data_IF_528215520810
#
_entry.id   IF_528215520810
#
_cell.length_a   1.000
_cell.length_b   1.000
_cell.length_c   1.000
_cell.angle_alpha   90.00
_cell.angle_beta   90.00
_cell.angle_gamma   90.00
#
_symmetry.space_group_name_H-M   'P 1'
#
loop_
_entity.id
_entity.type
_entity.pdbx_description
1 polymer ?
#
# COMPACT_ATOMS: atom_id res chain seq x y z
N UNK A 1 -33.50 10.23 -11.44
CA UNK A 1 -33.25 11.02 -10.64
C UNK A 1 -33.49 10.01 -9.24
N UNK A 2 -32.21 9.61 -8.63
CA UNK A 2 -32.15 8.80 -7.59
C UNK A 2 -31.93 10.00 -6.54
N UNK A 3 -32.87 10.12 -5.40
CA UNK A 3 -32.65 11.09 -3.92
C UNK A 3 -31.33 10.79 -3.25
N UNK A 4 -30.76 11.82 -2.73
CA UNK A 4 -29.12 11.31 -1.50
C UNK A 4 -30.06 11.58 -0.53
N UNK A 5 -30.22 10.99 0.34
CA UNK A 5 -30.57 11.30 1.87
C UNK A 5 -29.31 11.66 2.70
N UNK A 6 -29.30 13.32 3.15
CA UNK A 6 -28.20 13.02 3.97
C UNK A 6 -29.53 12.84 5.45
N UNK A 7 -28.98 12.66 6.46
CA UNK A 7 -29.57 12.42 7.83
C UNK A 7 -28.50 12.89 8.95
N UNK A 8 -28.87 13.84 9.62
CA UNK A 8 -28.14 14.55 10.35
C UNK A 8 -27.75 13.78 11.76
N UNK A 9 -26.83 13.80 12.28
CA UNK A 9 -26.63 13.93 14.03
C UNK A 9 -27.75 13.45 15.02
N UNK A 10 -27.52 12.43 15.86
CA UNK A 10 -27.98 12.42 17.00
C UNK A 10 -26.98 12.11 18.26
N UNK A 11 -26.31 12.91 18.97
CA UNK A 11 -25.18 12.78 20.32
C UNK A 11 -26.32 12.44 21.50
N UNK A 12 -25.35 11.52 21.82
CA UNK A 12 -25.46 10.80 23.40
C UNK A 12 -24.48 9.47 23.45
N UNK A 13 -23.65 9.61 24.27
CA UNK A 13 -22.69 10.41 25.38
C UNK A 13 -21.58 9.53 25.59
N UNK A 14 -20.02 10.73 26.11
CA UNK A 14 -18.98 10.07 26.58
C UNK A 14 -18.87 9.17 27.29
N UNK A 15 -18.25 7.94 26.97
CA UNK A 15 -17.05 7.18 28.00
C UNK A 15 -15.51 7.61 27.43
N UNK A 16 -14.74 8.01 28.13
CA UNK A 16 -13.33 7.93 28.07
C UNK A 16 -12.75 7.66 27.24
N UNK A 17 -11.94 8.64 26.68
CA UNK A 17 -10.40 7.90 26.00
C UNK A 17 -9.06 7.61 26.75
N UNK A 18 -9.61 6.48 26.65
CA UNK A 18 -8.51 5.59 26.73
C UNK A 18 -7.78 5.32 25.48
N UNK A 19 -6.37 5.88 25.35
CA UNK A 19 -5.87 5.24 24.38
C UNK A 19 -5.05 4.10 23.96
N UNK A 20 -5.94 3.48 23.20
CA UNK A 20 -5.90 2.31 21.98
C UNK A 20 -4.89 2.74 21.45
N UNK A 21 -3.48 2.78 21.90
CA UNK A 21 -2.36 1.67 20.66
C UNK A 21 -2.66 0.66 20.32
N UNK A 22 -3.54 0.11 19.60
CA UNK A 22 -3.76 -1.11 18.66
C UNK A 22 -2.24 -1.62 18.83
N UNK A 23 -1.47 -2.32 20.03
CA UNK A 23 -0.68 -3.67 19.88
C UNK A 23 -1.18 -4.55 19.44
N UNK A 24 -0.80 -4.93 18.29
CA UNK A 24 -0.66 -6.40 17.47
C UNK A 24 -0.50 -6.94 18.47
N UNK A 25 -1.12 -8.07 18.68
CA UNK A 25 -0.78 -9.26 19.82
C UNK A 25 0.02 -10.37 19.21
N UNK A 26 1.20 -9.73 18.72
CA UNK A 26 2.35 -10.70 18.72
C UNK A 26 2.57 -11.18 20.13
N UNK A 27 2.79 -12.73 20.20
CA UNK A 27 2.81 -14.06 20.94
C UNK A 27 3.76 -13.07 22.41
N UNK A 28 3.60 -13.04 23.23
CA UNK A 28 4.33 -12.29 24.37
C UNK A 28 5.73 -13.22 24.77
N UNK A 29 6.46 -13.04 24.33
CA UNK A 29 8.05 -13.59 24.84
C UNK A 29 9.00 -12.73 25.83
N UNK A 30 9.23 -13.48 27.11
CA UNK A 30 9.48 -13.42 28.00
C UNK A 30 11.01 -11.72 28.01
N UNK A 31 10.68 -10.98 29.21
CA UNK A 31 11.76 -9.62 28.66
C UNK A 31 13.40 -10.34 28.81
N UNK A 32 14.10 -10.13 27.95
CA UNK A 32 15.64 -9.98 28.16
C UNK A 32 15.97 -9.11 28.16
N UNK A 33 16.65 -8.18 29.23
CA UNK A 33 17.44 -6.71 29.44
C UNK A 33 18.48 -6.85 28.43
N UNK A 34 18.63 -5.74 27.41
CA UNK A 34 19.17 -4.94 26.81
C UNK A 34 20.74 -5.15 27.17
N UNK A 35 21.34 -6.55 27.01
CA UNK A 35 22.73 -6.45 26.91
C UNK A 35 24.02 -6.05 25.94
N UNK A 36 25.28 -5.39 26.12
CA UNK A 36 26.10 -4.62 24.94
C UNK A 36 26.13 -5.88 23.93
N UNK A 37 26.24 -5.52 22.91
CA UNK A 37 26.09 -5.98 21.80
C UNK A 37 27.34 -6.87 21.20
N UNK A 38 27.16 -7.79 20.54
CA UNK A 38 27.80 -9.38 20.65
C UNK A 38 28.65 -9.43 19.44
N UNK A 39 29.56 -9.47 19.91
CA UNK A 39 30.91 -9.93 19.08
C UNK A 39 30.78 -10.52 18.22
N UNK A 40 30.26 -10.47 16.68
CA UNK A 40 30.62 -11.24 15.04
C UNK A 40 31.82 -10.80 14.77
N UNK A 41 33.14 -11.59 14.30
CA UNK A 41 34.04 -11.18 14.53
C UNK A 41 35.00 -10.41 13.05
N UNK A 42 35.83 -9.69 13.12
CA UNK A 42 36.37 -8.35 13.55
C UNK A 42 35.63 -7.41 13.46
N UNK A 43 35.48 -6.99 14.43
CA UNK A 43 35.49 -5.39 15.41
C UNK A 43 34.69 -4.73 14.54
N UNK A 44 33.59 -4.95 13.76
CA UNK A 44 32.05 -4.04 13.24
C UNK A 44 30.92 -3.67 14.23
N UNK A 45 30.49 -2.79 14.79
CA UNK A 45 29.67 -2.64 15.50
C UNK A 45 28.09 -2.46 14.38
N UNK A 46 27.70 -3.34 14.51
CA UNK A 46 26.32 -3.16 13.15
C UNK A 46 24.99 -2.93 14.19
N UNK A 47 24.32 -2.11 13.65
CA UNK A 47 23.08 -1.40 13.63
C UNK A 47 22.04 -2.78 13.32
N UNK A 48 21.00 -3.05 13.87
CA UNK A 48 19.88 -3.41 14.05
C UNK A 48 19.10 -2.82 12.54
N UNK A 49 18.78 -3.73 11.52
CA UNK A 49 17.58 -3.53 10.44
C UNK A 49 18.56 -2.32 9.56
N UNK A 50 19.85 -1.91 9.76
CA UNK A 50 20.56 -0.86 8.75
C UNK A 50 21.10 -1.48 7.97
N UNK A 51 21.65 -1.19 6.72
CA UNK A 51 22.41 -1.35 5.71
C UNK A 51 23.87 -1.18 6.32
N UNK A 52 24.51 -2.14 5.98
CA UNK A 52 26.13 -1.89 6.30
C UNK A 52 26.88 -2.86 5.27
N UNK A 53 27.81 -2.06 4.29
CA UNK A 53 28.34 -2.37 3.24
C UNK A 53 27.27 -3.10 2.25
N UNK A 54 26.37 -2.73 1.90
CA UNK A 54 24.95 -3.62 0.75
C UNK A 54 24.61 -4.58 1.55
N UNK A 55 24.80 -4.66 2.51
CA UNK A 55 23.85 -6.54 3.45
C UNK A 55 23.25 -5.60 4.86
N UNK A 56 22.13 -6.14 5.00
CA UNK A 56 20.98 -5.73 6.20
C UNK A 56 21.48 -7.12 7.39
N UNK A 57 21.22 -6.56 8.82
CA UNK A 57 21.42 -6.82 9.33
C UNK A 57 20.01 -7.51 10.36
N UNK A 58 20.03 -8.12 11.50
CA UNK A 58 18.80 -8.25 12.29
C UNK A 58 19.47 -7.58 13.55
N UNK A 59 18.16 -7.88 14.83
CA UNK A 59 18.58 -7.60 15.76
C UNK A 59 19.48 -8.32 16.71
N UNK A 60 20.15 -9.76 16.65
CA UNK A 60 21.09 -10.66 17.07
C UNK A 60 22.41 -10.19 16.00
N UNK A 61 22.04 -8.72 15.00
CA UNK A 61 23.30 -8.78 14.78
C UNK A 61 24.00 -9.97 13.22
N UNK A 62 22.74 -10.88 13.08
CA UNK A 62 23.43 -11.84 11.73
C UNK A 62 22.75 -10.87 10.17
N UNK A 63 23.77 -11.39 9.41
CA UNK A 63 23.07 -10.64 8.26
C UNK A 63 21.78 -11.93 7.45
N UNK A 64 20.46 -10.62 6.78
CA UNK A 64 19.05 -10.79 6.41
C UNK A 64 19.61 -11.26 5.42
N UNK A 65 20.07 -12.88 5.00
CA UNK A 65 20.15 -13.60 3.73
C UNK A 65 18.76 -13.22 2.52
N UNK A 66 19.20 -12.36 1.58
CA UNK A 66 18.05 -12.59 0.58
C UNK A 66 17.41 -11.02 0.72
N UNK A 67 17.53 -9.99 1.57
CA UNK A 67 16.74 -8.93 1.86
C UNK A 67 17.50 -7.85 0.66
N UNK A 68 16.92 -7.65 -0.33
CA UNK A 68 16.93 -6.75 -0.79
C UNK A 68 16.47 -5.37 -1.34
N UNK A 69 15.95 -4.59 -0.21
CA UNK A 69 15.11 -3.32 -0.29
C UNK A 69 14.71 -3.39 1.55
N UNK A 70 14.82 -2.29 1.69
CA UNK A 70 13.99 -1.76 3.24
C UNK A 70 13.28 -0.79 3.20
N UNK A 71 11.73 -1.25 3.73
CA UNK A 71 10.81 -0.25 3.42
C UNK A 71 10.38 -0.35 4.71
N UNK A 72 8.79 0.29 4.81
CA UNK A 72 8.15 0.72 6.09
C UNK A 72 6.74 0.89 5.70
N UNK A 73 5.93 0.31 7.13
CA UNK A 73 4.79 0.10 7.09
C UNK A 73 4.11 1.39 7.47
N UNK A 74 3.17 2.69 7.03
CA UNK A 74 2.52 3.74 7.74
C UNK A 74 0.98 4.00 7.41
N UNK A 75 0.22 4.34 8.41
CA UNK A 75 -1.27 4.90 8.15
C UNK A 75 -1.12 6.71 9.00
N UNK A 76 -2.40 6.82 8.91
CA UNK A 76 -2.58 8.45 10.21
C UNK A 76 -1.51 8.37 11.29
N UNK A 77 -1.21 7.28 11.74
CA UNK A 77 -0.45 6.83 13.30
C UNK A 77 0.82 8.06 13.18
N UNK A 78 1.49 7.58 11.91
CA UNK A 78 2.64 8.23 11.75
C UNK A 78 2.64 9.62 11.97
N UNK A 79 1.40 10.39 11.44
CA UNK A 79 1.58 11.79 11.51
C UNK A 79 2.01 12.29 10.33
N UNK A 80 2.81 13.68 10.17
CA UNK A 80 3.36 14.45 9.45
C UNK A 80 5.27 13.77 9.43
N UNK A 81 5.08 13.53 8.07
CA UNK A 81 6.38 12.64 7.68
C UNK A 81 6.59 13.26 6.58
N UNK A 82 8.49 13.75 6.63
CA UNK A 82 9.47 14.13 5.67
C UNK A 82 10.05 13.11 5.22
N UNK A 83 9.31 12.52 4.17
CA UNK A 83 9.57 11.39 2.60
C UNK A 83 11.15 12.32 2.54
N UNK A 84 11.39 13.31 2.36
CA UNK A 84 12.88 13.90 1.69
C UNK A 84 14.21 12.83 2.49
N UNK A 85 13.58 13.43 4.24
CA UNK A 85 14.19 12.24 4.76
C UNK A 85 14.27 10.71 4.53
N UNK A 86 13.11 10.22 5.13
CA UNK A 86 12.99 8.89 4.94
C UNK A 86 13.95 8.16 3.82
N UNK A 87 13.76 8.79 2.37
CA UNK A 87 14.65 8.17 1.41
C UNK A 87 15.79 8.01 1.89
N UNK A 88 16.18 8.80 2.84
CA UNK A 88 17.78 9.53 2.62
C UNK A 88 18.24 8.49 3.98
N UNK A 89 17.44 7.66 4.87
CA UNK A 89 17.58 7.08 5.70
C UNK A 89 16.89 5.61 4.71
N UNK A 90 17.50 5.45 3.67
CA UNK A 90 17.51 3.80 3.04
C UNK A 90 16.14 2.96 3.31
N UNK A 91 14.86 3.89 2.97
CA UNK A 91 13.67 3.74 2.64
C UNK A 91 13.55 3.52 1.20
N UNK A 92 13.20 2.40 0.85
CA UNK A 92 13.25 2.23 -0.72
C UNK A 92 11.57 1.91 -0.72
N UNK A 93 10.52 1.62 -0.23
CA UNK A 93 9.12 1.06 -0.74
C UNK A 93 8.36 1.36 0.75
N UNK A 94 7.26 1.96 0.54
CA UNK A 94 6.34 2.41 2.07
C UNK A 94 4.92 1.33 1.50
N UNK A 95 4.34 0.56 2.63
CA UNK A 95 3.29 0.05 2.76
C UNK A 95 2.18 1.16 3.47
N UNK A 96 1.20 1.67 2.63
CA UNK A 96 0.60 2.46 3.24
C UNK A 96 -0.97 2.51 3.38
N UNK A 97 -1.09 2.57 4.50
CA UNK A 97 -2.85 2.50 4.71
C UNK A 97 -3.74 2.94 4.06
N UNK A 98 -4.39 2.28 2.99
CA UNK A 98 -5.83 3.07 2.17
C UNK A 98 -7.06 3.49 3.18
N UNK A 99 -7.39 2.20 3.68
CA UNK A 99 -8.89 1.81 3.96
C UNK A 99 -8.88 1.12 5.13
N UNK A 100 -9.78 0.79 5.82
CA UNK A 100 -10.53 -0.10 6.62
C UNK A 100 -11.86 -0.13 6.24
N UNK A 101 -11.76 -1.54 5.37
CA UNK A 101 -13.01 -2.00 4.71
C UNK A 101 -13.87 -3.18 5.29
N UNK A 102 -15.03 -2.70 5.87
CA UNK A 102 -15.91 -2.77 6.78
C UNK A 102 -17.43 -3.73 6.38
N UNK A 103 -17.94 -4.21 6.77
CA UNK A 103 -19.69 -5.37 7.03
C UNK A 103 -20.07 -4.71 6.29
N UNK A 104 -21.05 -4.70 5.23
CA UNK A 104 -22.31 -3.94 4.09
C UNK A 104 -21.43 -3.13 3.72
N UNK A 105 -20.39 -2.78 2.98
CA UNK A 105 -19.51 -1.94 2.82
C UNK A 105 -19.25 -0.78 3.24
N UNK A 106 -19.71 -0.50 4.17
CA UNK A 106 -19.20 0.43 5.24
C UNK A 106 -17.67 0.24 5.53
N UNK A 107 -16.92 1.86 5.16
CA UNK A 107 -15.71 2.15 5.10
C UNK A 107 -14.77 3.68 5.70
N UNK A 108 -13.71 2.86 6.20
CA UNK A 108 -12.91 4.64 6.48
C UNK A 108 -12.04 4.69 6.00
N UNK A 109 -11.71 5.39 4.78
CA UNK A 109 -10.38 6.25 4.66
C UNK A 109 -9.58 6.37 5.66
N UNK A 110 -7.89 5.90 5.41
CA UNK A 110 -7.02 6.69 6.05
C UNK A 110 -6.93 8.07 6.01
N UNK A 111 -6.79 9.25 6.28
CA UNK A 111 -6.93 10.49 6.43
C UNK A 111 -5.90 11.03 5.98
N UNK A 112 -4.56 10.28 6.00
CA UNK A 112 -2.99 10.76 5.46
C UNK A 112 -2.43 9.47 4.16
N UNK A 113 -3.67 8.94 3.73
CA UNK A 113 -3.05 8.11 2.53
C UNK A 113 -3.07 8.97 0.99
N UNK A 114 -3.76 9.85 0.69
CA UNK A 114 -3.24 10.94 -0.34
C UNK A 114 -2.08 11.23 -0.18
N UNK A 115 -1.88 11.99 0.69
CA UNK A 115 -0.62 13.14 1.24
C UNK A 115 0.46 11.49 0.85
N UNK A 116 0.48 10.99 2.24
CA UNK A 116 1.53 9.79 2.02
C UNK A 116 1.59 8.99 0.58
N UNK A 117 0.60 9.04 -0.15
CA UNK A 117 0.93 8.03 -1.61
C UNK A 117 2.01 9.19 -2.30
N UNK A 118 1.10 10.25 -2.36
CA UNK A 118 2.05 10.92 -3.53
C UNK A 118 3.09 11.71 -2.65
N UNK A 119 3.41 12.14 -1.55
CA UNK A 119 5.01 12.48 -1.06
C UNK A 119 6.04 11.45 -1.37
N UNK A 120 5.55 10.09 -0.85
CA UNK A 120 6.40 8.95 -0.57
C UNK A 120 6.81 8.93 -2.16
N UNK A 121 5.98 8.49 -3.09
CA UNK A 121 6.13 8.27 -4.16
C UNK A 121 6.80 10.06 -5.30
N UNK A 122 6.70 11.29 -4.87
CA UNK A 122 7.44 12.02 -5.27
C UNK A 122 9.13 12.36 -4.75
N UNK A 123 9.61 11.46 -3.83
CA UNK A 123 10.63 11.18 -3.10
C UNK A 123 11.73 10.00 -3.85
N UNK A 124 10.63 9.20 -4.72
CA UNK A 124 11.51 8.36 -5.48
C UNK A 124 11.14 7.06 -4.82
N UNK A 125 9.94 7.21 -3.38
CA UNK A 125 10.00 5.63 -2.68
C UNK A 125 8.78 5.14 -3.40
N UNK A 126 9.32 3.46 -3.59
CA UNK A 126 7.75 2.63 -3.80
C UNK A 126 6.54 2.64 -2.83
N UNK A 127 5.63 2.61 -3.90
CA UNK A 127 4.36 2.82 -3.25
C UNK A 127 3.19 2.03 -3.00
N UNK A 128 2.75 1.28 -2.03
CA UNK A 128 2.14 -0.21 -1.94
C UNK A 128 0.59 0.03 -0.98
N UNK A 129 -0.44 0.50 -1.44
CA UNK A 129 -1.45 0.87 -0.29
C UNK A 129 -1.95 -1.17 -0.02
N UNK A 130 -2.20 -1.22 1.36
CA UNK A 130 -2.71 -2.03 2.17
C UNK A 130 -4.29 -1.30 2.65
N UNK A 131 -5.12 -2.37 2.62
CA UNK A 131 -6.32 -2.76 2.59
C UNK A 131 -6.75 -3.39 4.33
N UNK A 132 -6.69 -2.67 5.57
CA UNK A 132 -7.37 -3.52 6.73
C UNK A 132 -9.03 -4.06 6.47
N UNK A 133 -8.68 -5.32 6.03
CA UNK A 133 -9.98 -6.19 5.68
C UNK A 133 -10.80 -6.47 7.31
N UNK A 134 -12.21 -6.00 7.19
CA UNK A 134 -12.75 -6.96 7.81
C UNK A 134 -14.72 -7.52 7.19
N UNK A 135 -14.37 -8.08 6.05
CA UNK A 135 -15.24 -7.77 5.37
C UNK A 135 -15.69 -9.65 5.39
N UNK A 136 -16.79 -10.14 5.85
CA UNK A 136 -16.71 -11.93 6.31
C UNK A 136 -17.07 -12.71 4.89
N UNK A 137 -17.45 -12.11 4.12
CA UNK A 137 -18.00 -13.04 2.74
C UNK A 137 -16.67 -12.38 1.57
N UNK A 138 -17.19 -13.57 0.65
CA UNK A 138 -16.42 -13.59 -0.49
C UNK A 138 -16.81 -12.22 -1.58
N UNK A 139 -18.17 -12.10 -1.62
CA UNK A 139 -18.72 -10.71 -1.97
C UNK A 139 -18.02 -9.89 -2.26
N UNK A 140 -18.45 -9.43 -0.29
CA UNK A 140 -17.71 -8.28 -0.12
C UNK A 140 -16.34 -8.51 -0.03
N UNK A 141 -15.62 -9.16 -0.15
CA UNK A 141 -14.07 -9.29 -0.43
C UNK A 141 -13.97 -9.08 -1.53
N UNK A 142 -14.59 -9.16 -2.79
CA UNK A 142 -14.79 -8.44 -4.15
C UNK A 142 -15.08 -7.08 -4.18
N UNK A 143 -15.74 -6.60 -3.76
CA UNK A 143 -16.54 -5.22 -3.28
C UNK A 143 -15.22 -4.46 -3.04
N UNK A 144 -14.64 -4.77 -1.72
CA UNK A 144 -13.31 -3.97 -1.23
C UNK A 144 -12.06 -3.95 -1.88
N UNK A 145 -11.71 -5.63 -2.35
CA UNK A 145 -10.65 -5.25 -3.54
C UNK A 145 -11.19 -4.04 -4.91
N UNK A 146 -12.19 -4.80 -5.55
CA UNK A 146 -12.43 -3.35 -6.73
C UNK A 146 -12.75 -1.97 -5.81
N UNK A 147 -12.76 -2.09 -4.43
CA UNK A 147 -12.88 -0.38 -4.09
C UNK A 147 -11.60 0.03 -4.76
N UNK A 148 -10.79 -1.14 -3.65
CA UNK A 148 -9.05 -0.88 -3.09
C UNK A 148 -8.19 -0.47 -4.26
N UNK A 149 -8.84 -1.42 -5.92
CA UNK A 149 -8.17 -1.42 -7.19
C UNK A 149 -8.57 0.38 -8.02
N UNK A 150 -9.75 0.84 -7.88
CA UNK A 150 -10.27 1.53 -8.45
C UNK A 150 -9.81 3.36 -7.82
N UNK A 151 -9.55 3.12 -6.55
CA UNK A 151 -8.78 4.16 -5.35
C UNK A 151 -7.38 4.19 -5.70
N UNK A 152 -6.33 2.90 -5.96
CA UNK A 152 -5.29 2.58 -5.89
C UNK A 152 -4.77 3.55 -7.69
N UNK A 153 -5.76 3.37 -8.90
CA UNK A 153 -5.45 3.84 -9.87
C UNK A 153 -5.35 5.51 -10.12
N UNK A 154 -5.45 6.54 -8.94
CA UNK A 154 -5.34 7.60 -8.63
C UNK A 154 -4.11 8.17 -8.61
N UNK A 155 -2.98 6.91 -8.18
CA UNK A 155 -1.39 7.20 -7.46
C UNK A 155 -0.23 6.20 -8.84
N UNK A 156 0.83 6.21 -8.49
CA UNK A 156 1.62 5.67 -8.66
C UNK A 156 1.42 4.36 -7.50
N UNK A 157 1.94 3.44 -8.61
CA UNK A 157 1.29 2.44 -7.67
C UNK A 157 2.51 0.99 -8.45
N UNK A 158 3.94 0.75 -7.91
CA UNK A 158 5.10 0.11 -8.52
C UNK A 158 5.22 -1.01 -7.36
N UNK A 159 4.91 -0.87 -6.27
CA UNK A 159 4.75 -2.13 -5.26
C UNK A 159 2.96 -2.52 -5.04
N UNK A 160 2.95 -4.10 -4.33
CA UNK A 160 1.73 -4.96 -4.08
C UNK A 160 0.70 -4.01 -3.44
N UNK A 161 -0.28 -4.47 -4.07
CA UNK A 161 -1.72 -3.75 -3.20
C UNK A 161 -1.87 -5.15 -2.57
N UNK A 162 -2.12 -4.71 -0.87
CA UNK A 162 -1.50 -5.64 -0.19
C UNK A 162 -3.40 -5.82 0.89
N UNK A 163 -3.48 -7.06 0.80
CA UNK A 163 -4.69 -7.23 2.37
C UNK A 163 -4.39 -7.68 3.80
N UNK A 164 -4.61 -6.88 4.77
CA UNK A 164 -4.24 -6.98 5.92
C UNK A 164 -5.29 -8.01 6.58
N UNK A 165 -4.56 -9.06 6.46
CA UNK A 165 -6.08 -10.03 7.68
C UNK A 165 -5.56 -10.52 9.19
N UNK A 166 -5.98 -9.17 10.03
CA UNK A 166 -5.95 -9.05 11.10
C UNK A 166 -6.77 -8.68 12.10
N UNK A 167 -8.21 -8.35 12.01
CA UNK A 167 -9.08 -7.96 12.41
C UNK A 167 -9.86 -9.27 12.81
N UNK A 168 -10.39 -9.14 14.36
CA UNK A 168 -10.62 -9.69 15.20
C UNK A 168 -12.18 -10.25 14.40
N UNK A 169 -12.96 -9.45 13.71
CA UNK A 169 -14.08 -10.10 13.45
C UNK A 169 -13.86 -10.40 12.17
N UNK A 170 -12.81 -11.14 11.55
CA UNK A 170 -13.01 -12.10 10.37
C UNK A 170 -12.19 -13.25 10.96
N UNK A 171 -11.57 -13.35 11.83
CA UNK A 171 -10.78 -14.63 13.02
C UNK A 171 -11.97 -15.15 13.67
N UNK A 172 -13.23 -15.31 13.25
CA UNK A 172 -13.95 -16.67 13.81
C UNK A 172 -14.92 -17.16 12.60
N UNK A 173 -14.42 -16.51 11.75
CA UNK A 173 -14.57 -17.27 10.46
C UNK A 173 -14.02 -19.13 10.50
N UNK A 174 -14.27 -19.72 9.73
CA UNK A 174 -13.50 -21.04 10.05
C UNK A 174 -12.31 -21.10 8.66
N UNK A 175 -11.49 -22.00 9.07
CA UNK A 175 -10.12 -21.71 8.25
C UNK A 175 -9.95 -21.70 6.58
N UNK A 176 -11.19 -22.31 5.94
CA UNK A 176 -12.12 -22.25 4.39
C UNK A 176 -12.38 -20.92 4.24
N UNK A 177 -13.43 -20.47 5.20
CA UNK A 177 -14.03 -19.15 4.82
C UNK A 177 -13.45 -18.21 4.74
N UNK A 178 -12.42 -18.07 5.86
CA UNK A 178 -11.02 -16.86 5.74
C UNK A 178 -10.43 -17.03 4.42
N UNK A 179 -9.67 -18.56 4.17
CA UNK A 179 -8.84 -18.75 3.01
C UNK A 179 -9.77 -18.23 1.56
N UNK A 180 -10.70 -18.29 1.62
CA UNK A 180 -11.87 -17.96 0.22
C UNK A 180 -11.95 -16.72 0.26
N UNK A 181 -12.34 -15.52 1.34
CA UNK A 181 -12.15 -14.35 1.38
C UNK A 181 -11.22 -14.03 0.90
N UNK A 182 -10.05 -14.65 1.10
CA UNK A 182 -8.90 -13.90 1.15
C UNK A 182 -8.60 -14.08 -0.27
N UNK A 183 -8.63 -14.96 -0.48
CA UNK A 183 -8.57 -15.51 -2.03
C UNK A 183 -9.19 -14.29 -3.27
N UNK A 184 -10.54 -14.07 -2.85
CA UNK A 184 -11.29 -13.76 -3.82
C UNK A 184 -11.03 -12.05 -3.84
N UNK A 185 -10.20 -11.29 -2.46
CA UNK A 185 -9.95 -10.37 -2.75
C UNK A 185 -8.96 -9.91 -3.44
N UNK A 186 -7.72 -10.62 -3.25
CA UNK A 186 -6.71 -10.83 -4.28
C UNK A 186 -6.95 -11.43 -5.32
N UNK A 187 -7.77 -12.47 -5.99
CA UNK A 187 -8.09 -12.22 -7.46
C UNK A 187 -8.49 -11.35 -8.00
N UNK A 188 -8.89 -10.37 -7.54
CA UNK A 188 -10.16 -9.22 -7.96
C UNK A 188 -8.73 -8.32 -8.36
N UNK A 189 -7.74 -7.72 -7.40
CA UNK A 189 -6.31 -7.22 -7.35
C UNK A 189 -5.41 -7.88 -8.84
N UNK A 190 -5.22 -9.27 -8.99
CA UNK A 190 -4.34 -9.51 -9.78
C UNK A 190 -5.18 -9.49 -11.19
N UNK A 191 -6.50 -9.80 -11.40
CA UNK A 191 -7.16 -9.77 -12.57
C UNK A 191 -7.01 -8.06 -12.90
N UNK A 192 -6.75 -7.72 -12.08
CA UNK A 192 -7.12 -5.76 -12.49
C UNK A 192 -5.64 -5.51 -13.00
N UNK A 193 -4.62 -6.61 -12.77
CA UNK A 193 -3.58 -6.04 -13.49
C UNK A 193 -2.21 -5.61 -12.41
N UNK A 194 -2.94 -5.87 -11.12
CA UNK A 194 -1.81 -5.14 -10.05
C UNK A 194 -1.83 -6.72 -9.27
N UNK A 195 -0.34 -6.59 -8.42
CA UNK A 195 0.09 -8.20 -7.60
C UNK A 195 -0.46 -7.71 -6.40
N UNK A 196 -1.36 -8.86 -5.71
CA UNK A 196 -1.62 -8.87 -4.40
C UNK A 196 -0.41 -9.42 -3.75
N UNK A 197 -0.82 -9.12 -2.44
CA UNK A 197 -0.07 -9.66 -0.98
C UNK A 197 -0.60 -9.65 0.15
N UNK A 198 -0.58 -10.99 0.51
CA UNK A 198 -1.55 -10.93 1.49
C UNK A 198 -0.75 -10.73 3.07
N UNK A 199 -0.92 -10.40 4.03
CA UNK A 199 -0.38 -9.83 5.02
C UNK A 199 -1.45 -10.69 6.45
N UNK A 200 -0.28 -11.17 7.24
CA UNK A 200 -0.92 -11.57 8.74
C UNK A 200 0.51 -12.76 9.43
N UNK A 201 0.12 -12.28 10.98
CA UNK A 201 1.41 -13.44 11.77
C UNK A 201 1.31 -14.39 11.61
N UNK A 202 2.42 -15.62 12.09
CA UNK A 202 2.65 -16.58 11.91
C UNK A 202 1.30 -17.73 12.15
N UNK A 203 0.77 -17.05 13.30
CA UNK A 203 -0.55 -17.76 14.00
C UNK A 203 -1.64 -18.25 12.86
N UNK A 204 -1.87 -16.69 12.03
CA UNK A 204 -3.24 -16.73 10.93
C UNK A 204 -2.19 -17.68 10.12
N UNK A 205 -1.56 -17.31 10.19
CA UNK A 205 -1.11 -18.15 8.60
C UNK A 205 -0.61 -19.54 8.45
N UNK A 206 -0.79 -20.17 9.93
CA UNK A 206 -0.69 -21.56 10.63
C UNK A 206 -1.92 -22.45 10.84
N UNK A 207 -2.58 -21.28 11.29
CA UNK A 207 -3.94 -22.05 12.68
C UNK A 207 -5.13 -21.08 11.62
N UNK A 208 -5.64 -20.51 10.60
CA UNK A 208 -6.58 -19.39 10.42
C UNK A 208 -6.79 -19.91 9.12
N UNK A 209 -5.87 -19.74 8.31
CA UNK A 209 -5.96 -19.59 6.74
C UNK A 209 -4.93 -21.01 6.07
N UNK A 210 -5.10 -21.98 5.36
CA UNK A 210 -4.64 -22.69 4.27
C UNK A 210 -3.85 -22.47 3.68
N UNK A 211 -2.73 -21.32 3.92
CA UNK A 211 -1.22 -20.55 2.31
C UNK A 211 -1.21 -21.80 1.29
N UNK A 212 -1.49 -22.93 1.32
CA UNK A 212 -1.40 -23.63 0.08
C UNK A 212 -2.22 -23.60 -0.91
N UNK A 213 -3.41 -22.71 -0.52
CA UNK A 213 -4.43 -22.53 -1.66
C UNK A 213 -4.17 -21.03 -1.87
N UNK A 214 -3.02 -20.58 -1.90
CA UNK A 214 -2.93 -19.20 -2.37
C UNK A 214 -1.75 -19.05 -2.94
N UNK A 215 -1.96 -19.00 -4.40
CA UNK A 215 -0.56 -18.47 -5.89
C UNK A 215 -0.20 -16.87 -5.85
N UNK A 216 -0.45 -16.69 -4.02
CA UNK A 216 -0.05 -15.02 -4.10
C UNK A 216 1.16 -14.81 -2.88
N UNK A 217 1.40 -13.79 -3.08
CA UNK A 217 3.01 -13.52 -2.43
C UNK A 217 2.36 -13.40 -1.48
N UNK A 218 3.68 -13.21 -0.10
CA UNK A 218 2.81 -13.35 1.46
C UNK A 218 4.01 -12.12 2.03
N UNK A 219 3.48 -11.62 2.57
CA UNK A 219 3.96 -10.48 3.84
C UNK A 219 3.97 -10.74 4.90
N UNK A 220 4.82 -11.32 5.57
CA UNK A 220 4.97 -12.13 7.12
C UNK A 220 4.97 -11.13 8.06
N UNK A 221 4.52 -11.37 9.43
CA UNK A 221 4.12 -10.23 10.43
C UNK A 221 5.48 -11.39 11.52
N UNK A 222 6.63 -11.20 11.88
CA UNK A 222 7.26 -11.76 12.61
C UNK A 222 8.67 -10.99 13.34
N UNK A 223 8.50 -10.75 14.67
CA UNK A 223 9.69 -9.79 15.22
C UNK A 223 10.62 -10.38 15.88
N UNK A 224 11.84 -10.06 15.46
CA UNK A 224 13.30 -10.14 15.99
C UNK A 224 13.58 -10.93 14.64
N UNK A 225 14.66 -11.78 14.96
CA UNK A 225 15.37 -12.77 14.15
C UNK A 225 14.79 -13.81 12.81
N UNK A 226 13.58 -14.74 13.78
CA UNK A 226 12.74 -14.97 13.29
C UNK A 226 12.01 -15.05 11.78
N UNK A 227 12.59 -15.26 10.69
CA UNK A 227 12.04 -14.65 9.81
C UNK A 227 11.72 -15.54 8.28
N UNK A 228 11.65 -16.63 8.80
CA UNK A 228 11.42 -18.24 7.82
C UNK A 228 9.89 -18.06 7.71
N UNK A 229 9.51 -18.20 6.53
CA UNK A 229 7.84 -18.72 6.21
C UNK A 229 7.82 -18.92 4.56
N UNK A 230 7.49 -20.27 4.42
CA UNK A 230 7.37 -20.75 2.68
C UNK A 230 6.50 -20.12 2.02
N UNK A 231 7.05 -19.12 0.83
CA UNK A 231 6.18 -18.18 0.25
C UNK A 231 6.38 -16.45 0.24
N UNK A 232 7.41 -16.61 1.58
CA UNK A 232 7.10 -14.96 2.05
C UNK A 232 7.99 -14.30 0.99
N UNK A 233 7.70 -13.55 0.68
CA UNK A 233 8.29 -12.38 -0.28
C UNK A 233 8.69 -11.30 0.49
N UNK A 234 8.11 -11.00 1.36
CA UNK A 234 8.17 -9.74 2.78
C UNK A 234 7.73 -9.68 3.54
N UNK A 235 8.95 -9.35 4.61
CA UNK A 235 8.72 -9.66 5.88
C UNK A 235 8.85 -8.19 7.22
N UNK A 236 7.58 -8.33 7.94
CA UNK A 236 7.98 -7.23 9.21
C UNK A 236 8.38 -7.70 10.07
N UNK A 237 9.42 -6.99 10.58
CA UNK A 237 10.55 -7.40 11.71
C UNK A 237 10.67 -6.55 12.64
N UNK A 238 9.89 -5.30 12.97
CA UNK A 238 9.35 -4.85 14.44
C UNK A 238 8.74 -4.07 13.84
N UNK A 239 8.14 -3.21 15.08
CA UNK A 239 6.96 -2.41 15.20
C UNK A 239 7.52 -0.92 16.04
N UNK A 240 9.21 -1.07 16.30
CA UNK A 240 9.78 -0.12 17.33
C UNK A 240 10.34 0.49 16.36
N UNK A 241 10.88 -0.04 14.74
CA UNK A 241 11.58 0.96 13.84
C UNK A 241 11.65 2.77 14.51
N UNK A 242 13.27 2.87 14.40
CA UNK A 242 13.38 4.37 13.85
C UNK A 242 13.94 5.46 12.77
N UNK A 243 12.76 5.77 12.29
CA UNK A 243 13.11 6.35 10.58
C UNK A 243 13.49 7.92 10.59
N UNK A 244 14.56 8.28 10.12
CA UNK A 244 14.85 10.02 9.97
C UNK A 244 13.73 10.87 9.28
N UNK A 245 12.73 11.26 9.96
CA UNK A 245 11.41 11.99 8.84
C UNK A 245 10.24 11.60 9.38
N UNK A 246 10.35 10.34 10.39
CA UNK A 246 9.22 9.93 11.46
C UNK A 246 9.49 10.19 12.68
N UNK A 247 7.92 11.02 13.66
CA UNK A 247 8.13 11.33 15.23
C UNK A 247 7.89 9.87 15.83
N UNK A 248 8.33 9.16 16.74
CA UNK A 248 8.31 7.91 17.21
C UNK A 248 8.90 6.53 16.07
N UNK A 249 7.87 5.48 16.61
CA UNK A 249 8.07 4.39 16.07
C UNK A 249 7.55 4.30 14.80
N UNK A 250 7.97 3.01 14.07
CA UNK A 250 7.59 2.94 12.50
C UNK A 250 7.53 1.34 12.52
N UNK A 251 6.78 0.61 11.62
CA UNK A 251 7.33 -0.93 11.11
C UNK A 251 8.50 -0.89 10.07
N UNK A 252 9.34 -1.80 10.35
CA UNK A 252 10.44 -1.90 9.01
C UNK A 252 10.03 -3.49 8.44
N UNK A 253 10.12 -3.01 7.34
CA UNK A 253 9.72 -4.35 6.03
C UNK A 253 11.13 -4.37 5.58
N UNK A 254 10.86 -5.75 4.89
CA UNK A 254 12.54 -6.15 4.24
C UNK A 254 11.10 -7.27 3.21
N UNK A 255 11.89 -6.50 2.13
CA UNK A 255 11.34 -7.46 0.75
C UNK A 255 12.44 -8.25 -0.16
N UNK A 256 12.04 -9.29 -0.17
CA UNK A 256 13.06 -10.56 -0.68
C UNK A 256 12.43 -10.69 -2.66
N UNK A 257 12.02 -9.77 -2.49
CA UNK A 257 11.81 -9.67 -4.06
C UNK A 257 11.30 -8.27 -4.62
N UNK A 258 11.91 -7.92 -5.63
CA UNK A 258 11.68 -6.37 -5.84
C UNK A 258 10.62 -6.46 -7.27
N UNK A 259 9.47 -5.64 -6.79
CA UNK A 259 8.44 -5.56 -6.95
C UNK A 259 8.59 -4.66 -8.05
N UNK A 260 9.13 -3.80 -8.19
CA UNK A 260 9.55 -2.45 -9.07
C UNK A 260 10.19 -2.84 -10.28
N UNK A 261 11.39 -4.02 -10.30
CA UNK A 261 12.31 -4.48 -10.91
C UNK A 261 12.02 -4.93 -12.14
N UNK A 262 10.38 -5.81 -12.04
CA UNK A 262 9.66 -6.89 -12.59
C UNK A 262 8.78 -6.16 -13.18
N UNK A 263 8.23 -5.09 -13.09
CA UNK A 263 7.31 -4.00 -13.75
C UNK A 263 6.10 -4.89 -13.30
N UNK A 264 5.92 -4.16 -12.62
CA UNK A 264 3.93 -4.10 -12.52
C UNK A 264 3.44 -3.80 -13.76
N UNK A 265 2.56 -4.29 -13.97
CA UNK A 265 2.15 -4.20 -15.08
C UNK A 265 1.00 -2.44 -15.01
N UNK A 266 1.95 -1.51 -14.31
CA UNK A 266 1.62 -0.46 -14.01
C UNK A 266 0.38 -0.01 -14.99
N UNK A 267 -0.38 0.69 -14.83
CA UNK A 267 -1.66 1.17 -15.94
C UNK A 267 -1.45 1.16 -17.20
N UNK A 268 -1.44 0.44 -18.07
CA UNK A 268 -1.42 -0.35 -19.12
C UNK A 268 -1.52 1.28 -19.86
N UNK A 269 -0.50 2.17 -21.01
CA UNK A 269 -0.63 3.00 -21.72
C UNK A 269 -1.43 2.93 -22.86
N UNK A 270 -2.24 4.31 -22.42
CA UNK A 270 -3.56 4.46 -23.10
C UNK A 270 -4.47 5.16 -22.61
N UNK A 271 -5.53 5.92 -22.87
CA UNK A 271 -6.50 6.17 -22.62
C UNK A 271 -7.73 5.33 -21.53
N UNK A 272 -7.94 6.16 -20.57
CA UNK A 272 -8.17 5.77 -19.36
C UNK A 272 -9.70 6.70 -19.22
N UNK A 273 -10.53 6.40 -18.10
CA UNK A 273 -11.68 7.19 -17.79
C UNK A 273 -11.24 6.96 -15.85
N UNK A 274 -11.34 7.80 -15.13
CA UNK A 274 -11.50 7.82 -13.73
C UNK A 274 -12.59 8.27 -13.16
N UNK A 275 -12.80 7.44 -11.61
CA UNK A 275 -14.15 7.45 -11.21
C UNK A 275 -14.83 9.14 -10.86
N UNK A 276 -14.07 9.90 -11.29
CA UNK A 276 -14.86 10.97 -11.43
C UNK A 276 -15.46 11.47 -12.93
N UNK A 277 -15.35 10.40 -13.80
CA UNK A 277 -15.59 10.35 -15.13
C UNK A 277 -14.49 10.91 -16.44
N UNK A 278 -13.90 11.57 -16.29
CA UNK A 278 -12.95 12.13 -16.99
C UNK A 278 -12.09 11.29 -17.89
N UNK A 279 -11.26 11.31 -18.88
CA UNK A 279 -10.29 11.14 -19.45
C UNK A 279 -9.44 11.21 -19.35
N UNK A 280 -7.93 9.93 -19.09
CA UNK A 280 -6.79 10.62 -19.00
C UNK A 280 -6.19 9.80 -19.85
N UNK A 281 -4.30 10.07 -20.02
CA UNK A 281 -3.83 9.07 -20.77
C UNK A 281 -2.98 8.43 -20.34
N UNK A 282 -2.45 7.42 -20.01
CA UNK A 282 -1.38 6.95 -19.36
C UNK A 282 -0.22 6.97 -20.14
N UNK A 283 1.50 6.59 -19.64
CA UNK A 283 2.43 6.29 -19.90
C UNK A 283 3.48 5.79 -18.94
N UNK A 284 3.58 4.64 -18.79
CA UNK A 284 4.56 4.24 -17.97
C UNK A 284 4.36 4.38 -16.71
N UNK A 285 2.76 4.17 -16.10
CA UNK A 285 1.87 4.59 -14.88
C UNK A 285 1.74 5.59 -14.67
N UNK A 286 2.03 6.91 -15.62
CA UNK A 286 1.69 7.73 -15.17
C UNK A 286 0.95 8.69 -16.33
N UNK A 287 -0.04 9.99 -15.60
CA UNK A 287 -0.71 10.70 -16.61
C UNK A 287 0.38 11.20 -17.46
N UNK A 288 -0.04 11.60 -17.96
CA UNK A 288 0.59 12.61 -18.86
C UNK A 288 -0.43 13.94 -18.75
N UNK A 289 0.34 15.39 -18.76
CA UNK A 289 -0.14 16.48 -19.27
C UNK A 289 0.18 16.96 -20.83
N UNK A 290 -0.06 18.12 -20.89
CA UNK A 290 0.18 18.42 -22.37
C UNK A 290 -0.60 17.85 -23.82
N UNK A 291 0.11 17.73 -24.83
CA UNK A 291 -0.43 17.08 -26.35
C UNK A 291 0.00 15.78 -25.66
N UNK A 292 -0.70 14.83 -26.35
CA UNK A 292 -0.67 13.36 -26.91
C UNK A 292 -1.15 13.12 -27.73
N UNK A 293 -0.37 12.50 -29.22
CA UNK A 293 -0.70 11.85 -30.37
C UNK A 293 -1.01 10.96 -30.27
N UNK A 294 -2.39 10.06 -30.32
CA UNK A 294 -2.52 8.78 -30.45
C UNK A 294 -2.97 8.40 -31.71
N UNK A 295 -2.76 7.30 -33.16
CA UNK A 295 -3.53 7.06 -34.05
C UNK A 295 -3.52 8.05 -35.25
N UNK A 296 -2.65 9.12 -35.09
CA UNK A 296 -3.00 10.07 -35.45
C UNK A 296 -4.12 11.23 -35.56
N UNK A 297 -4.21 11.14 -33.91
CA UNK A 297 -5.20 12.34 -33.77
C UNK A 297 -4.27 12.92 -32.47
N UNK A 298 -4.58 14.47 -32.31
CA UNK A 298 -4.28 14.74 -31.27
C UNK A 298 -5.47 15.47 -30.34
N UNK A 299 -4.87 15.45 -29.02
CA UNK A 299 -5.41 15.58 -28.07
C UNK A 299 -4.64 16.31 -26.95
N UNK A 300 -5.31 17.02 -25.88
CA UNK A 300 -4.93 17.65 -24.74
C UNK A 300 -5.22 17.22 -23.70
N UNK A 301 -4.61 17.11 -22.70
CA UNK A 301 -4.23 17.04 -21.31
C UNK A 301 -4.49 18.24 -20.77
N UNK A 302 -5.07 18.81 -19.95
CA UNK A 302 -5.29 20.05 -19.15
C UNK A 302 -4.03 20.01 -17.90
N UNK A 303 -2.59 20.55 -17.78
CA UNK A 303 -1.93 20.18 -16.98
C UNK A 303 -2.90 20.84 -15.63
N UNK A 304 -3.78 22.31 -15.62
CA UNK A 304 -4.10 23.04 -14.62
C UNK A 304 -5.62 21.83 -13.86
N UNK A 305 -6.10 20.57 -14.72
CA UNK A 305 -6.84 20.05 -14.33
C UNK A 305 -6.28 18.75 -14.44
N UNK A 306 -4.67 18.55 -14.16
CA UNK A 306 -4.11 17.19 -13.30
C UNK A 306 -4.10 16.42 -14.67
N UNK A 307 -4.16 16.75 -16.29
CA UNK A 307 -4.10 15.91 -16.95
C UNK A 307 -5.26 15.84 -17.48
N UNK A 308 -6.42 15.88 -17.16
CA UNK A 308 -7.95 15.87 -17.68
C UNK A 308 -7.92 16.31 -19.54
N UNK A 309 -8.34 15.12 -19.76
CA UNK A 309 -8.67 15.64 -21.34
C UNK A 309 -9.22 16.63 -22.01
N UNK A 310 -8.86 17.40 -22.35
CA UNK A 310 -10.05 18.66 -22.91
C UNK A 310 -11.07 17.89 -24.01
N UNK A 311 -12.25 18.18 -23.77
CA UNK A 311 -13.38 17.60 -24.81
C UNK A 311 -14.37 18.44 -24.82
N UNK A 312 -15.08 18.38 -26.06
CA UNK A 312 -16.26 19.13 -26.08
C UNK A 312 -16.46 20.69 -25.94
N UNK A 313 -15.66 21.44 -26.65
CA UNK A 313 -15.02 22.80 -25.78
C UNK A 313 -13.57 23.35 -26.67
N UNK A 314 -13.52 24.90 -26.85
CA UNK A 314 -12.49 25.41 -27.32
C UNK A 314 -11.20 25.59 -26.29
N UNK A 315 -9.96 25.59 -26.29
CA UNK A 315 -8.96 25.88 -25.38
C UNK A 315 -8.07 26.98 -25.79
N UNK A 316 -7.16 27.65 -25.09
CA UNK A 316 -6.17 28.45 -25.67
C UNK A 316 -5.02 28.16 -25.12
N UNK A 317 -3.93 27.41 -25.85
CA UNK A 317 -3.23 26.73 -25.57
C UNK A 317 -1.69 27.40 -26.28
N UNK A 318 -0.57 28.37 -25.17
CA UNK A 318 0.49 29.13 -25.51
C UNK A 318 -0.31 30.16 -26.88
N UNK A 319 -1.39 30.75 -26.77
CA UNK A 319 -1.74 31.90 -27.25
C UNK A 319 -2.69 31.46 -28.27
N UNK A 320 -2.88 30.26 -28.72
CA UNK A 320 -3.35 29.77 -30.11
C UNK A 320 -4.74 28.97 -29.21
N UNK A 321 -5.67 29.65 -29.85
CA UNK A 321 -6.90 28.52 -29.93
C UNK A 321 -7.03 27.43 -30.87
N UNK A 322 -7.49 26.18 -30.31
CA UNK A 322 -7.44 24.85 -30.39
C UNK A 322 -9.23 24.62 -30.22
N UNK A 323 -9.67 24.10 -30.89
CA UNK A 323 -11.26 23.02 -30.87
C UNK A 323 -11.04 21.54 -30.28
N UNK A 324 -11.94 21.25 -29.76
CA UNK A 324 -11.86 19.50 -29.76
C UNK A 324 -13.40 19.47 -29.89
N UNK A 325 -13.66 17.76 -30.32
CA UNK A 325 -14.97 17.84 -30.14
C UNK A 325 -15.35 16.59 -28.92
N UNK A 326 -16.16 16.00 -28.90
CA UNK A 326 -16.73 15.27 -27.49
C UNK A 326 -16.09 13.87 -27.63
N UNK A 327 -15.10 13.41 -28.47
CA UNK A 327 -14.71 12.52 -28.25
C UNK A 327 -13.14 13.09 -27.27
N UNK A 328 -12.95 14.56 -27.65
CA UNK A 328 -11.34 15.27 -27.05
C UNK A 328 -10.24 15.11 -28.21
N UNK A 329 -10.74 14.70 -29.92
CA UNK A 329 -10.19 15.21 -31.03
C UNK A 329 -9.90 16.32 -31.10
N UNK A 330 -8.70 16.93 -31.49
CA UNK A 330 -8.54 18.32 -32.12
C UNK A 330 -9.00 18.12 -33.35
N UNK A 331 -9.64 19.73 -33.93
CA UNK A 331 -10.31 19.74 -35.01
C UNK A 331 -9.41 20.25 -35.88
#
# INVERSE_FOLDING_TARGET
MRTYKKTAAALLTACLCLSSAMTALADETIPVEGGPGTEGGPGYMVTAWEKMDGTYFDDQGNAIEGALLRGISVSKFQGNIDWSRVAQDDVSFAMIRMVSYGYEGEYTMDETFDRNMREAAANGIHTAPYIYLQTRTVEEAREAARFAVDTARNYPVDYPIAVDVESQYILDLSTQELTDVVNAFCQVVAESGYTPIIYSDYSKFTTEMDTSQFPYDLWFARYGSSHEFPGRTMWQCTDKGQIDGIEGNVCLEFAFKDYAAQGQPGIPDGWRPEADGKWYYYTGGNRKTGWVETDGVWYYLDPSADGAMVSGTSMVIDGVSYEFDGSGAMM
#
